data_IF_129121508048
#
_entry.id   IF_129121508048
#
_cell.length_a   1.000
_cell.length_b   1.000
_cell.length_c   1.000
_cell.angle_alpha   90.00
_cell.angle_beta   90.00
_cell.angle_gamma   90.00
#
_symmetry.space_group_name_H-M   'P 1'
#
loop_
_entity.id
_entity.type
_entity.pdbx_description
1 polymer ?
#
# COMPACT_ATOMS: atom_id res chain seq x y z
N UNK A 1 -11.39 6.25 11.02
CA UNK A 1 -10.27 5.29 11.83
C UNK A 1 -9.70 4.27 11.52
N UNK A 2 -8.36 4.65 11.52
CA UNK A 2 -7.09 3.27 10.37
C UNK A 2 -6.61 2.56 11.32
N UNK A 3 -6.73 1.22 11.46
CA UNK A 3 -6.13 -0.02 12.14
C UNK A 3 -5.94 -0.78 10.79
N UNK A 4 -4.26 -1.03 10.68
CA UNK A 4 -3.88 -2.00 10.45
C UNK A 4 -2.35 -2.88 10.69
N UNK A 5 -2.48 -4.26 10.45
CA UNK A 5 -1.51 -5.24 10.51
C UNK A 5 -0.77 -6.29 9.81
N UNK A 6 0.52 -6.33 10.35
CA UNK A 6 1.19 -6.70 9.48
C UNK A 6 1.73 -8.10 10.11
N UNK A 7 1.58 -9.07 10.13
CA UNK A 7 2.53 -10.26 11.01
C UNK A 7 3.48 -11.35 10.03
N UNK A 8 5.07 -11.18 10.64
CA UNK A 8 5.92 -12.08 10.16
C UNK A 8 5.65 -13.51 10.25
N UNK A 9 5.42 -14.20 10.11
CA UNK A 9 5.75 -15.96 10.29
C UNK A 9 6.71 -16.38 9.70
N UNK A 10 7.40 -17.95 10.14
CA UNK A 10 8.43 -18.54 9.90
C UNK A 10 7.77 -19.26 8.14
N UNK A 11 6.56 -19.09 7.99
CA UNK A 11 6.27 -19.36 7.01
C UNK A 11 5.66 -18.39 5.55
N UNK A 12 5.39 -17.43 6.33
CA UNK A 12 5.39 -16.28 4.99
C UNK A 12 4.81 -14.77 6.02
N UNK A 13 3.90 -14.31 5.34
CA UNK A 13 3.10 -12.60 5.47
C UNK A 13 2.29 -13.10 5.90
N UNK A 14 1.59 -12.44 6.53
CA UNK A 14 0.13 -12.37 6.62
C UNK A 14 -0.45 -10.72 7.10
N UNK A 15 -1.31 -9.94 6.20
CA UNK A 15 -1.79 -8.66 6.42
C UNK A 15 -3.18 -8.12 6.12
N UNK A 16 -3.79 -7.44 7.19
CA UNK A 16 -5.13 -7.23 7.68
C UNK A 16 -5.04 -5.57 7.92
N UNK A 17 -6.21 -4.64 7.18
CA UNK A 17 -6.55 -3.64 7.33
C UNK A 17 -8.13 -3.34 7.19
N UNK A 18 -8.50 -2.63 8.28
CA UNK A 18 -10.32 -2.41 7.74
C UNK A 18 -10.17 -0.98 6.78
N UNK A 19 -11.19 -0.63 6.65
CA UNK A 19 -11.43 0.39 5.41
C UNK A 19 -11.82 1.89 5.66
N UNK A 20 -12.30 2.04 7.12
CA UNK A 20 -13.28 3.12 7.30
C UNK A 20 -12.31 4.10 7.38
N UNK A 21 -12.35 5.14 6.46
CA UNK A 21 -11.92 6.73 6.52
C UNK A 21 -12.14 7.97 7.15
N UNK A 22 -11.94 8.64 7.34
CA UNK A 22 -11.69 9.84 7.78
C UNK A 22 -11.41 10.77 6.57
N UNK A 23 -12.28 11.00 5.68
CA UNK A 23 -12.06 11.84 4.53
C UNK A 23 -11.71 13.63 4.64
N UNK A 24 -12.58 13.67 5.95
CA UNK A 24 -12.89 15.18 6.20
C UNK A 24 -13.61 15.21 6.96
N UNK A 25 -14.13 16.59 7.30
CA UNK A 25 -15.14 16.63 8.43
C UNK A 25 -16.72 16.55 7.54
N UNK A 26 -17.59 15.38 8.89
CA UNK A 26 -18.76 14.78 8.27
C UNK A 26 -18.41 13.68 6.78
N UNK A 27 -17.53 13.41 6.35
CA UNK A 27 -16.85 12.62 5.46
C UNK A 27 -16.15 11.22 5.93
N UNK A 28 -16.99 9.68 6.39
CA UNK A 28 -16.11 8.65 6.51
C UNK A 28 -17.18 7.88 5.47
N UNK A 29 -15.56 7.31 4.97
CA UNK A 29 -16.27 6.32 3.93
C UNK A 29 -15.46 5.26 3.57
N UNK A 30 -15.40 4.53 2.99
CA UNK A 30 -14.67 3.38 2.93
C UNK A 30 -13.44 3.23 1.62
N UNK A 31 -12.31 3.48 1.95
CA UNK A 31 -11.24 3.41 1.42
C UNK A 31 -10.21 2.35 1.42
N UNK A 32 -10.23 1.19 0.62
CA UNK A 32 -8.69 0.41 0.21
C UNK A 32 -8.01 1.18 0.88
N UNK A 33 -6.84 0.43 2.16
CA UNK A 33 -6.15 0.28 2.88
C UNK A 33 -4.95 -0.83 2.54
N UNK A 34 -4.89 -1.70 1.75
CA UNK A 34 -3.58 -2.43 1.59
C UNK A 34 -3.55 -2.65 -0.29
N UNK A 35 -2.25 -2.04 -1.08
CA UNK A 35 -1.84 -2.23 -1.56
C UNK A 35 -1.12 -3.08 -2.12
N UNK A 36 -0.46 -3.46 -3.03
CA UNK A 36 0.33 -4.51 -4.00
C UNK A 36 1.01 -4.36 -5.09
N UNK A 37 2.41 -4.38 -5.48
CA UNK A 37 2.63 -4.81 -6.70
C UNK A 37 3.63 -5.94 -6.64
N UNK A 38 3.48 -6.27 -8.26
CA UNK A 38 3.86 -7.68 -7.87
C UNK A 38 5.31 -8.27 -9.00
N UNK A 39 6.42 -8.64 -9.56
CA UNK A 39 6.69 -9.23 -10.28
C UNK A 39 6.81 -11.15 -9.90
N UNK A 40 5.99 -11.42 -11.14
CA UNK A 40 5.92 -12.81 -11.11
C UNK A 40 7.55 -13.89 -10.99
N UNK A 41 7.57 -14.67 -10.12
CA UNK A 41 8.61 -15.62 -9.65
C UNK A 41 9.44 -14.92 -8.85
N UNK A 42 9.64 -13.48 -8.94
CA UNK A 42 10.90 -12.70 -8.47
C UNK A 42 10.21 -12.03 -6.98
N UNK A 43 9.20 -10.80 -7.01
CA UNK A 43 8.97 -9.97 -5.48
C UNK A 43 7.65 -9.73 -5.99
N UNK A 44 7.36 -9.41 -4.41
CA UNK A 44 5.90 -9.36 -3.59
C UNK A 44 5.89 -7.94 -3.00
N UNK A 45 5.62 -7.12 -3.12
CA UNK A 45 5.80 -5.70 -1.92
C UNK A 45 4.09 -5.61 -1.83
N UNK A 46 3.89 -5.24 -0.24
CA UNK A 46 2.89 -4.74 -0.10
C UNK A 46 2.88 -3.91 0.83
N UNK A 47 2.11 -2.86 0.91
CA UNK A 47 1.89 -1.62 1.60
C UNK A 47 0.91 -1.27 2.05
N UNK A 48 0.51 -1.08 3.60
CA UNK A 48 -0.65 -0.62 4.27
C UNK A 48 -0.65 0.85 4.97
N UNK A 49 -1.43 1.17 4.57
CA UNK A 49 -1.90 2.98 4.61
C UNK A 49 -2.48 3.38 6.28
N UNK A 50 -2.31 4.12 6.82
CA UNK A 50 -2.89 4.76 7.77
C UNK A 50 -2.52 6.48 8.52
N UNK A 51 -3.09 6.70 8.83
CA UNK A 51 -3.51 8.51 8.64
C UNK A 51 -3.97 9.58 7.43
N UNK A 52 -3.71 10.08 6.92
CA UNK A 52 -4.36 11.40 6.46
C UNK A 52 -4.44 10.76 4.90
N UNK A 53 -5.93 10.85 4.67
CA UNK A 53 -5.85 9.76 3.66
C UNK A 53 -5.65 10.38 1.92
N UNK A 54 -5.39 12.03 1.89
CA UNK A 54 -4.75 12.32 0.59
C UNK A 54 -3.26 12.21 0.72
N UNK A 55 -2.76 12.01 1.98
CA UNK A 55 -0.81 11.56 1.75
C UNK A 55 -0.64 10.62 1.48
N UNK A 56 -1.55 9.36 2.20
CA UNK A 56 -1.39 8.48 1.52
C UNK A 56 -1.92 7.90 0.14
N UNK A 57 -2.83 8.70 -0.60
CA UNK A 57 -3.63 8.22 -1.79
C UNK A 57 -2.15 8.80 -2.63
N UNK A 58 -1.83 9.92 -2.66
CA UNK A 58 -0.29 10.68 -3.30
C UNK A 58 0.26 9.27 -3.57
N UNK A 59 1.13 9.25 -2.17
CA UNK A 59 1.98 8.69 -2.31
C UNK A 59 2.00 6.64 -2.91
N UNK A 60 0.74 6.48 -2.73
CA UNK A 60 0.69 5.32 -3.43
C UNK A 60 0.29 5.58 -5.25
N UNK A 61 -0.63 6.86 -5.33
CA UNK A 61 -0.60 7.21 -6.96
C UNK A 61 1.20 7.22 -7.29
N UNK A 62 2.05 8.06 -7.05
CA UNK A 62 3.26 7.99 -7.46
C UNK A 62 4.33 6.85 -7.72
N UNK A 63 3.78 5.82 -6.23
CA UNK A 63 5.01 4.61 -6.62
C UNK A 63 3.88 3.96 -7.57
N UNK A 64 2.81 4.32 -7.94
CA UNK A 64 1.84 2.98 -9.06
C UNK A 64 2.44 3.78 -10.27
N UNK A 65 2.46 4.71 -10.36
CA UNK A 65 2.73 5.43 -11.68
C UNK A 65 4.30 5.19 -12.02
N UNK A 66 4.90 4.55 -11.39
CA UNK A 66 6.47 4.45 -11.34
C UNK A 66 6.70 3.32 -12.02
N UNK A 67 6.43 2.65 -11.13
CA UNK A 67 5.77 0.85 -11.59
C UNK A 67 4.95 0.67 -13.17
N UNK A 68 4.29 1.66 -13.40
CA UNK A 68 3.14 1.30 -14.54
C UNK A 68 4.28 1.86 -15.77
N UNK A 69 5.23 3.21 -15.45
CA UNK A 69 5.94 3.48 -16.82
C UNK A 69 7.08 2.89 -16.94
N UNK A 70 7.39 2.29 -16.21
CA UNK A 70 8.93 1.68 -16.04
C UNK A 70 10.06 2.44 -16.66
N UNK A 71 10.19 3.80 -16.28
CA UNK A 71 10.70 4.93 -16.31
C UNK A 71 12.06 4.96 -15.33
N UNK A 72 12.90 4.30 -15.12
CA UNK A 72 13.90 4.45 -14.38
C UNK A 72 14.05 3.44 -13.27
N UNK A 73 14.33 3.62 -12.38
CA UNK A 73 14.95 2.73 -10.55
C UNK A 73 13.64 2.94 -9.97
N UNK A 74 13.03 1.69 -9.74
CA UNK A 74 11.09 2.08 -8.87
C UNK A 74 11.29 1.20 -7.67
N UNK A 75 10.47 0.91 -6.96
CA UNK A 75 10.03 0.19 -5.40
C UNK A 75 10.12 -1.46 -6.41
N UNK A 76 9.87 -1.93 -7.49
CA UNK A 76 10.27 -2.96 -7.76
C UNK A 76 11.93 -3.44 -8.72
N UNK A 77 12.95 -2.49 -8.45
CA UNK A 77 13.98 -2.53 -8.33
C UNK A 77 14.98 -3.26 -7.73
N UNK A 78 14.38 -2.64 -5.95
CA UNK A 78 15.31 -2.74 -5.65
C UNK A 78 15.78 -4.13 -5.13
N UNK A 79 17.56 -4.16 -4.42
CA UNK A 79 18.40 -5.78 -4.68
C UNK A 79 17.44 -6.05 -3.08
N UNK A 80 18.00 -7.38 -3.41
CA UNK A 80 17.53 -8.88 -2.09
C UNK A 80 18.32 -8.77 -1.23
#
# INVERSE_FOLDING_TARGET
>A
MSYCVALQLQNGLVFMADTLTNAGVDNISHYQKIHNWAKPNERQIFLLTAGNLATSQSVVSLLSEEVADDTGENIMDIPS
#
